data_IF_576491585944
#
_entry.id   IF_576491585944
#
_cell.length_a   1.000
_cell.length_b   1.000
_cell.length_c   1.000
_cell.angle_alpha   90.00
_cell.angle_beta   90.00
_cell.angle_gamma   90.00
#
_symmetry.space_group_name_H-M   'P 1'
#
loop_
_entity.id
_entity.type
_entity.pdbx_description
1 polymer ?
#
# COMPACT_ATOMS: atom_id res chain seq x y z
N UNK A 1 -27.93 -8.27 3.05
CA UNK A 1 -27.09 -8.83 2.76
C UNK A 1 -25.97 -10.08 3.77
N UNK A 2 -26.21 -10.97 3.71
CA UNK A 2 -25.99 -12.28 4.39
C UNK A 2 -24.54 -11.35 5.02
N UNK A 3 -24.51 -11.63 6.88
CA UNK A 3 -23.11 -11.97 7.26
C UNK A 3 -22.36 -12.70 7.22
N UNK A 4 -21.68 -13.21 6.15
CA UNK A 4 -21.16 -14.60 6.49
C UNK A 4 -20.13 -14.10 7.60
N UNK A 5 -19.61 -14.97 8.39
CA UNK A 5 -19.12 -14.74 9.70
C UNK A 5 -17.74 -14.87 8.91
N UNK A 6 -17.17 -13.77 9.35
CA UNK A 6 -15.64 -13.53 9.05
C UNK A 6 -14.59 -13.97 9.95
N UNK A 7 -13.67 -15.07 9.55
CA UNK A 7 -12.48 -16.04 10.36
C UNK A 7 -11.48 -15.33 10.90
N UNK A 8 -10.61 -14.34 10.07
CA UNK A 8 -9.88 -13.41 9.94
C UNK A 8 -9.63 -12.43 8.97
N UNK A 9 -8.77 -11.52 9.24
CA UNK A 9 -8.57 -9.98 8.62
C UNK A 9 -7.11 -10.62 8.56
N UNK A 10 -6.64 -10.36 7.33
CA UNK A 10 -5.17 -10.71 7.09
C UNK A 10 -4.45 -9.50 6.58
N UNK A 11 -3.58 -8.88 6.46
CA UNK A 11 -3.25 -7.42 5.97
C UNK A 11 -1.64 -7.80 5.35
N UNK A 12 -1.63 -7.75 4.31
CA UNK A 12 -0.18 -8.10 3.69
C UNK A 12 0.43 -7.08 2.78
N UNK A 13 1.61 -6.81 2.96
CA UNK A 13 2.01 -6.00 1.97
C UNK A 13 3.00 -6.38 0.58
N UNK A 14 2.52 -6.75 -0.74
CA UNK A 14 3.13 -7.36 -1.74
C UNK A 14 3.40 -6.52 -2.97
N UNK A 15 4.63 -6.94 -3.60
CA UNK A 15 4.95 -6.17 -4.92
C UNK A 15 3.91 -6.60 -5.73
N UNK A 16 3.89 -5.34 -6.25
CA UNK A 16 2.56 -5.47 -7.65
C UNK A 16 3.51 -6.50 -8.62
N UNK A 17 2.63 -7.47 -9.42
CA UNK A 17 2.94 -8.39 -10.08
C UNK A 17 4.26 -9.29 -9.79
N UNK A 18 3.77 -9.25 -8.43
CA UNK A 18 5.66 -10.29 -8.37
C UNK A 18 5.09 -11.27 -6.64
N UNK A 19 3.57 -11.23 -7.00
CA UNK A 19 3.23 -12.23 -5.74
C UNK A 19 3.65 -13.62 -6.25
N UNK A 20 4.52 -14.21 -4.85
CA UNK A 20 4.85 -15.20 -5.12
C UNK A 20 4.99 -16.08 -3.76
N UNK A 21 4.54 -17.52 -2.96
CA UNK A 21 4.32 -18.17 -2.59
C UNK A 21 4.95 -18.35 -1.33
N UNK A 22 6.20 -17.61 -1.68
CA UNK A 22 7.12 -17.36 -0.91
C UNK A 22 6.83 -17.14 0.78
N UNK A 23 8.30 -17.28 1.33
CA UNK A 23 7.64 -16.99 2.94
C UNK A 23 6.81 -15.43 3.70
N UNK A 24 6.59 -14.87 2.86
CA UNK A 24 5.89 -13.85 3.68
C UNK A 24 3.92 -13.60 3.67
N UNK A 25 3.98 -14.57 2.10
CA UNK A 25 2.63 -15.16 1.53
C UNK A 25 1.93 -16.50 2.27
N UNK A 26 2.73 -17.36 1.62
CA UNK A 26 2.57 -18.72 2.00
C UNK A 26 2.35 -18.74 3.60
N UNK A 27 3.36 -18.71 4.51
CA UNK A 27 2.52 -19.05 6.26
C UNK A 27 0.90 -17.81 6.05
N UNK A 28 1.29 -17.49 6.13
CA UNK A 28 -0.02 -16.35 6.07
C UNK A 28 -0.92 -16.75 6.15
N UNK A 29 -1.19 -16.74 5.01
CA UNK A 29 -2.36 -17.10 4.19
C UNK A 29 -2.62 -18.82 4.53
N UNK A 30 -1.75 -19.69 4.68
CA UNK A 30 -1.85 -21.17 4.43
C UNK A 30 -2.41 -21.32 5.91
N UNK A 31 -2.17 -20.97 6.99
CA UNK A 31 -2.67 -20.58 8.49
C UNK A 31 -3.64 -20.37 8.22
N UNK A 32 -4.69 -19.47 7.98
CA UNK A 32 -6.08 -19.76 7.66
C UNK A 32 -6.86 -20.46 6.67
N UNK A 33 -6.14 -21.39 5.54
CA UNK A 33 -6.73 -22.04 4.77
C UNK A 33 -7.18 -21.99 3.53
N UNK A 34 -6.60 -20.20 3.26
CA UNK A 34 -6.58 -19.70 1.90
C UNK A 34 -5.67 -20.30 0.38
N UNK A 35 -6.34 -19.94 -0.58
CA UNK A 35 -5.86 -20.90 -1.95
C UNK A 35 -4.33 -19.95 -2.37
N UNK A 36 -3.80 -19.93 -1.99
CA UNK A 36 -2.70 -19.26 -1.92
C UNK A 36 -1.89 -18.99 -3.92
N UNK A 37 -2.55 -20.49 -4.49
CA UNK A 37 -2.16 -19.84 -5.98
C UNK A 37 -3.30 -19.41 -6.92
N UNK A 38 -4.46 -19.59 -6.21
CA UNK A 38 -5.41 -18.30 -6.94
C UNK A 38 -5.13 -17.17 -6.27
N UNK A 39 -4.77 -16.41 -4.97
CA UNK A 39 -4.41 -15.39 -4.93
C UNK A 39 -3.65 -14.76 -5.12
N UNK A 40 -2.35 -15.53 -5.24
CA UNK A 40 -1.18 -14.71 -6.31
C UNK A 40 -1.74 -14.58 -7.45
N UNK A 41 -2.31 -15.39 -8.41
CA UNK A 41 -3.05 -15.38 -9.60
C UNK A 41 -3.50 -14.01 -10.07
N UNK A 42 -4.81 -13.78 -9.16
CA UNK A 42 -5.61 -12.75 -8.94
C UNK A 42 -4.95 -11.86 -8.61
N UNK A 43 -3.99 -11.47 -7.67
CA UNK A 43 -3.33 -10.81 -7.18
C UNK A 43 -2.51 -10.14 -8.49
N UNK A 44 -1.63 -10.88 -8.83
CA UNK A 44 -0.82 -10.53 -10.11
C UNK A 44 -1.73 -9.66 -11.14
N UNK A 45 -2.53 -10.34 -11.75
CA UNK A 45 -3.47 -10.21 -12.56
C UNK A 45 -3.89 -8.61 -12.13
N UNK A 46 -4.33 -8.29 -10.96
CA UNK A 46 -5.07 -6.86 -10.87
C UNK A 46 -4.06 -6.20 -10.33
N UNK A 47 -2.68 -6.58 -10.05
CA UNK A 47 -1.71 -5.72 -9.95
C UNK A 47 -0.65 -5.39 -10.87
N UNK A 48 -1.10 -6.28 -12.42
CA UNK A 48 -0.06 -5.96 -13.14
C UNK A 48 -0.04 -4.45 -13.56
N UNK A 49 -0.80 -3.46 -13.66
CA UNK A 49 -1.19 -2.01 -14.26
C UNK A 49 -0.26 -1.26 -13.02
N UNK A 50 -0.01 -2.01 -12.14
CA UNK A 50 0.51 -0.92 -10.97
C UNK A 50 2.09 -1.75 -10.75
N UNK A 51 2.89 -2.14 -11.58
CA UNK A 51 3.98 -3.00 -11.79
C UNK A 51 5.08 -2.03 -11.15
N UNK A 52 5.30 -2.31 -9.85
CA UNK A 52 6.76 -1.26 -9.42
C UNK A 52 6.44 -0.85 -8.20
N UNK A 53 5.01 -0.97 -7.84
CA UNK A 53 5.02 -0.14 -6.05
C UNK A 53 4.65 -1.77 -5.85
N UNK A 54 4.06 -1.60 -3.95
CA UNK A 54 3.91 -2.34 -3.48
C UNK A 54 2.26 -2.04 -3.03
N UNK A 55 1.91 -2.87 -3.13
CA UNK A 55 0.20 -2.84 -2.99
C UNK A 55 0.00 -3.48 -1.80
N UNK A 56 -0.96 -2.95 -0.20
CA UNK A 56 -1.22 -3.48 0.44
C UNK A 56 -2.45 -4.44 0.01
N UNK A 57 -2.77 -5.26 0.20
CA UNK A 57 -4.03 -6.46 0.67
C UNK A 57 -4.40 -6.06 1.97
N UNK A 58 -5.62 -6.57 1.94
CA UNK A 58 -6.70 -6.73 2.99
C UNK A 58 -7.42 -8.09 2.33
N UNK A 59 -7.36 -9.26 3.09
CA UNK A 59 -7.83 -10.65 2.68
C UNK A 59 -8.90 -10.98 4.01
N UNK A 60 -9.49 -10.48 3.35
CA UNK A 60 -10.97 -11.25 4.53
C UNK A 60 -11.11 -12.67 4.20
N UNK A 61 -11.11 -13.70 5.51
CA UNK A 61 -11.37 -14.71 5.13
C UNK A 61 -12.43 -15.57 5.93
N UNK A 62 -13.74 -16.38 5.26
CA UNK A 62 -15.34 -16.23 5.58
C UNK A 62 -14.59 -17.82 6.22
N UNK A 63 -15.73 -18.62 7.21
CA UNK A 63 -16.12 -19.64 7.42
C UNK A 63 -16.11 -20.75 6.34
N UNK A 64 -16.65 -20.66 5.05
CA UNK A 64 -16.80 -21.56 4.24
C UNK A 64 -15.58 -21.71 3.92
N UNK A 65 -14.16 -21.40 3.83
CA UNK A 65 -12.57 -21.00 3.52
C UNK A 65 -12.60 -20.18 1.81
N UNK A 66 -13.37 -19.28 1.75
CA UNK A 66 -14.19 -18.75 0.34
C UNK A 66 -12.69 -16.75 1.10
N UNK A 67 -12.29 -16.68 0.12
CA UNK A 67 -11.32 -15.41 0.77
C UNK A 67 -12.30 -13.95 -0.43
N UNK A 68 -12.18 -12.79 0.32
CA UNK A 68 -12.42 -11.89 -0.46
C UNK A 68 -10.94 -11.23 -0.63
N UNK A 69 -10.67 -10.49 -1.03
CA UNK A 69 -9.41 -9.46 -0.94
C UNK A 69 -9.57 -8.32 -1.15
N UNK A 70 -9.48 -7.06 -0.81
CA UNK A 70 -9.76 -5.65 -1.39
C UNK A 70 -7.95 -5.10 -1.29
N UNK A 71 -7.71 -4.76 -3.02
CA UNK A 71 -6.42 -4.18 -3.29
C UNK A 71 -6.18 -2.58 -2.98
N UNK A 72 -5.57 -2.38 -1.94
CA UNK A 72 -5.35 -0.77 -1.57
C UNK A 72 -4.16 -0.20 -2.16
N UNK A 73 -4.51 1.31 -2.47
CA UNK A 73 -4.02 1.96 -3.04
C UNK A 73 -2.50 2.16 -2.35
N UNK A 74 -1.02 2.18 -3.05
CA UNK A 74 0.47 1.52 -2.38
C UNK A 74 0.46 2.77 -1.05
N UNK A 75 1.29 2.55 -0.29
CA UNK A 75 1.79 2.85 0.89
C UNK A 75 2.29 4.88 0.28
N UNK A 76 2.15 5.89 1.10
CA UNK A 76 2.56 6.95 0.72
C UNK A 76 4.01 6.81 0.84
N UNK A 77 4.53 6.45 1.86
CA UNK A 77 5.70 6.45 2.25
C UNK A 77 7.03 5.93 0.62
N UNK A 78 5.65 4.91 -0.20
CA UNK A 78 6.70 4.23 -1.15
C UNK A 78 6.97 5.21 -2.41
N UNK A 79 5.69 5.98 -2.81
CA UNK A 79 5.39 6.93 -3.70
C UNK A 79 6.36 7.96 -3.24
N UNK A 80 6.55 8.27 -1.92
CA UNK A 80 7.47 9.51 -2.14
C UNK A 80 8.58 9.08 -1.81
N UNK A 81 8.79 8.39 -1.41
CA UNK A 81 10.40 7.27 -1.61
C UNK A 81 10.92 7.52 -2.98
N UNK A 82 9.94 6.89 -4.00
CA UNK A 82 10.27 6.80 -5.44
C UNK A 82 9.93 8.48 -6.19
N UNK A 83 9.23 9.06 -5.47
CA UNK A 83 9.06 10.56 -6.33
C UNK A 83 10.28 11.65 -5.68
N UNK A 84 11.43 11.08 -4.51
CA UNK A 84 12.17 11.69 -3.92
C UNK A 84 13.44 11.07 -4.69
N UNK A 85 13.00 9.96 -5.18
CA UNK A 85 14.75 9.05 -5.78
C UNK A 85 15.39 8.34 -4.34
N UNK A 86 14.77 7.90 -4.00
CA UNK A 86 15.35 7.27 -2.51
C UNK A 86 14.86 5.90 -2.14
N UNK A 87 15.88 5.33 -1.42
CA UNK A 87 15.48 3.49 -1.24
C UNK A 87 15.32 3.15 0.39
N UNK A 88 15.84 4.26 0.68
CA UNK A 88 15.12 4.00 2.18
C UNK A 88 15.20 5.92 2.94
N UNK A 89 14.19 5.98 3.74
CA UNK A 89 13.71 7.21 4.42
C UNK A 89 15.02 7.41 5.97
N UNK A 90 14.56 8.49 6.49
CA UNK A 90 15.51 9.04 7.35
C UNK A 90 15.11 8.18 8.76
N UNK A 91 16.53 7.90 9.09
CA UNK A 91 16.63 7.23 10.32
C UNK A 91 16.67 7.86 11.52
N UNK A 92 16.94 9.19 11.28
CA UNK A 92 15.95 10.61 12.76
C UNK A 92 15.33 11.53 12.11
N UNK A 93 13.86 11.18 11.60
CA UNK A 93 13.10 12.33 10.92
C UNK A 93 13.11 13.50 11.75
N UNK A 94 13.26 14.48 11.23
CA UNK A 94 13.42 15.89 11.39
C UNK A 94 14.78 16.65 11.47
N UNK A 95 15.60 15.85 12.10
CA UNK A 95 17.31 15.87 12.28
C UNK A 95 17.79 15.91 10.86
N UNK A 96 17.93 14.81 9.78
CA UNK A 96 18.41 14.65 9.14
C UNK A 96 17.40 13.75 7.81
N UNK A 97 17.53 15.18 7.08
CA UNK A 97 16.82 15.69 5.51
C UNK A 97 17.17 14.71 4.27
N UNK A 98 16.59 13.63 4.29
CA UNK A 98 17.22 12.60 3.17
C UNK A 98 16.89 12.84 1.95
N UNK A 99 15.65 13.68 1.52
CA UNK A 99 15.74 14.43 0.53
C UNK A 99 14.53 15.66 0.16
N UNK A 100 13.84 15.97 -0.84
CA UNK A 100 12.69 16.59 -1.09
C UNK A 100 11.74 16.35 -2.71
N UNK A 101 10.81 16.84 -2.27
CA UNK A 101 9.65 16.60 -3.03
C UNK A 101 8.83 17.82 -3.24
N UNK A 102 8.36 18.11 -4.34
CA UNK A 102 7.41 19.19 -4.65
C UNK A 102 6.11 18.65 -4.16
N UNK A 103 5.41 20.25 -3.94
CA UNK A 103 3.80 20.43 -3.88
C UNK A 103 3.25 19.50 -4.62
N UNK A 104 3.21 19.68 -5.93
CA UNK A 104 2.90 19.01 -7.13
C UNK A 104 2.92 17.71 -7.33
N UNK A 105 4.08 16.90 -6.69
CA UNK A 105 4.50 15.58 -6.50
C UNK A 105 3.61 14.62 -5.48
N UNK A 106 3.46 16.04 -4.68
CA UNK A 106 2.19 15.56 -3.42
C UNK A 106 0.68 15.53 -3.83
N UNK A 107 0.36 16.41 -4.74
CA UNK A 107 -0.85 16.50 -5.02
C UNK A 107 -0.97 15.50 -6.25
N UNK A 108 -0.18 14.62 -7.22
CA UNK A 108 0.06 13.46 -8.05
C UNK A 108 -0.30 12.47 -7.38
N UNK A 109 0.42 11.96 -6.27
CA UNK A 109 0.78 11.10 -4.93
C UNK A 109 -1.14 10.97 -4.19
N UNK A 110 -1.26 12.09 -4.18
CA UNK A 110 -2.92 12.39 -3.54
C UNK A 110 -4.01 12.24 -4.46
N UNK A 111 -3.94 12.49 -6.00
CA UNK A 111 -4.71 12.00 -6.50
C UNK A 111 -4.79 10.45 -7.18
N UNK A 112 -3.65 10.15 -7.05
CA UNK A 112 -3.30 8.55 -7.62
C UNK A 112 -4.06 7.41 -5.90
N UNK A 113 -3.75 8.39 -5.15
CA UNK A 113 -4.09 7.38 -3.47
C UNK A 113 -5.91 8.11 -3.43
N UNK A 114 -6.42 8.93 -3.87
CA UNK A 114 -7.55 9.72 -3.73
C UNK A 114 -8.99 8.82 -3.50
N UNK A 115 -8.71 7.61 -3.66
CA UNK A 115 -9.99 6.53 -3.25
C UNK A 115 -9.72 6.22 -2.24
N UNK A 116 -8.41 5.78 -1.67
CA UNK A 116 -7.68 5.49 -0.34
C UNK A 116 -7.90 6.32 0.78
N UNK A 117 -7.96 7.69 0.35
CA UNK A 117 -7.55 9.00 1.37
C UNK A 117 -9.20 9.20 1.38
N UNK A 118 -9.57 9.45 2.93
CA UNK A 118 -10.68 10.07 3.38
C UNK A 118 -10.08 11.80 3.30
N UNK A 119 -9.44 12.32 2.23
CA UNK A 119 -9.77 13.43 1.90
C UNK A 119 -10.55 13.93 1.32
N UNK A 120 -11.40 15.54 2.09
CA UNK A 120 -12.34 15.75 1.36
C UNK A 120 -11.60 16.47 -0.26
N UNK A 121 -10.92 17.39 -0.52
CA UNK A 121 -10.22 17.97 -1.13
C UNK A 121 -8.64 17.43 -1.65
N UNK A 122 -8.40 17.65 -3.12
CA UNK A 122 -7.13 17.25 -3.61
C UNK A 122 -5.97 18.28 -2.86
N UNK A 123 -6.02 19.34 -2.47
CA UNK A 123 -5.13 19.73 -0.90
C UNK A 123 -5.12 19.25 0.49
N UNK A 124 -6.49 18.59 0.18
CA UNK A 124 -6.19 18.25 2.08
C UNK A 124 -5.26 16.85 1.92
N UNK A 125 -5.62 15.93 0.46
CA UNK A 125 -4.65 15.05 0.16
C UNK A 125 -3.36 15.41 0.07
N UNK A 126 -2.93 16.29 -0.71
CA UNK A 126 -1.73 16.54 -0.50
C UNK A 126 -0.58 17.20 0.80
N UNK A 127 -1.80 17.48 1.91
CA UNK A 127 -1.26 17.62 3.22
C UNK A 127 -1.16 16.66 3.90
N UNK A 128 -2.30 15.71 3.94
CA UNK A 128 -2.16 14.30 4.56
C UNK A 128 -0.71 13.56 3.41
N UNK A 129 -0.45 13.72 2.41
CA UNK A 129 0.43 13.16 2.05
C UNK A 129 2.16 13.84 2.47
N UNK A 130 2.23 15.31 2.52
CA UNK A 130 3.34 16.29 2.67
C UNK A 130 3.42 15.84 4.44
N UNK A 131 2.41 15.12 5.26
CA UNK A 131 2.84 14.52 6.75
C UNK A 131 3.35 13.75 6.86
N UNK A 132 3.54 12.71 5.75
CA UNK A 132 3.53 11.21 5.64
C UNK A 132 4.85 11.90 5.05
N UNK A 133 5.74 12.85 4.22
CA UNK A 133 7.26 13.45 4.38
C UNK A 133 7.75 13.60 4.98
N UNK A 134 7.32 14.77 6.09
CA UNK A 134 7.49 15.18 7.15
C UNK A 134 8.29 13.77 7.92
N UNK A 135 7.17 12.99 8.40
CA UNK A 135 7.93 11.91 9.16
C UNK A 135 8.86 11.01 8.86
N UNK A 136 9.37 10.79 7.43
CA UNK A 136 10.30 9.92 7.11
C UNK A 136 11.59 10.95 7.00
N UNK A 137 11.56 12.55 6.95
CA UNK A 137 12.86 13.21 6.92
C UNK A 137 12.62 13.54 5.32
N UNK A 138 11.67 13.94 4.51
CA UNK A 138 11.77 14.34 3.25
C UNK A 138 10.94 15.63 3.43
N UNK A 139 11.59 16.74 3.25
CA UNK A 139 11.11 18.10 3.09
C UNK A 139 10.16 18.54 1.92
N UNK A 140 9.42 19.04 1.75
CA UNK A 140 7.91 19.44 1.32
C UNK A 140 8.35 20.97 0.39
N UNK A 141 9.29 21.11 -0.58
CA UNK A 141 8.99 22.23 -1.29
C UNK A 141 7.74 22.91 -1.90
N UNK A 142 7.55 24.07 -1.71
CA UNK A 142 6.06 24.51 -2.40
C UNK A 142 6.45 24.87 -4.02
#
# INVERSE_FOLDING_TARGET
>A
MAKKKVTGLIKLQIEAGMANPAPPVGPALGAHGVNIVEFTKAYNAATESMRGNIIPVEITVYEDRSFDFILKSPPAAKLLLKAAGLQKGSGVPHTQKVGTVTWEQCKEIAETKKADLNARDIEAGAAIIAGTARSMGIDVTK
#
